data_IF_255089509168
#
_entry.id   IF_255089509168
#
_cell.length_a   1.000
_cell.length_b   1.000
_cell.length_c   1.000
_cell.angle_alpha   90.00
_cell.angle_beta   90.00
_cell.angle_gamma   90.00
#
_symmetry.space_group_name_H-M   'P 1'
#
loop_
_entity.id
_entity.type
_entity.pdbx_description
1 polymer ?
#
# COMPACT_ATOMS: atom_id res chain seq x y z
N UNK A 1 -10.30 11.24 -30.24
CA UNK A 1 -9.32 10.54 -30.08
C UNK A 1 -9.75 9.46 -29.42
N UNK A 2 -9.76 7.76 -29.85
CA UNK A 2 -9.98 6.81 -29.11
C UNK A 2 -8.57 7.23 -27.46
N UNK A 3 -9.95 7.08 -26.77
CA UNK A 3 -9.37 6.50 -25.39
C UNK A 3 -8.85 4.88 -25.52
N UNK A 4 -7.36 4.25 -25.17
CA UNK A 4 -7.06 3.00 -25.04
C UNK A 4 -7.81 2.36 -23.94
N UNK A 5 -8.16 1.48 -24.32
CA UNK A 5 -9.01 0.90 -22.35
C UNK A 5 -7.53 0.02 -21.83
N UNK A 6 -7.57 0.66 -20.72
CA UNK A 6 -6.53 -0.36 -20.10
C UNK A 6 -6.74 -1.70 -19.83
N UNK A 7 -5.22 -2.49 -20.25
CA UNK A 7 -6.03 -3.87 -20.18
C UNK A 7 -5.77 -4.51 -18.78
N UNK A 8 -6.69 -5.31 -17.85
CA UNK A 8 -6.25 -5.64 -16.57
C UNK A 8 -5.19 -6.75 -17.14
N UNK A 9 -4.08 -6.65 -16.05
CA UNK A 9 -2.78 -7.27 -16.33
C UNK A 9 -2.73 -8.96 -15.78
N UNK A 10 -2.45 -10.02 -16.56
CA UNK A 10 -2.73 -11.33 -16.15
C UNK A 10 -1.65 -11.62 -15.18
N UNK A 11 -1.05 -12.44 -14.40
CA UNK A 11 -0.63 -13.25 -13.34
C UNK A 11 1.05 -13.08 -13.39
N UNK A 12 0.85 -13.59 -14.79
CA UNK A 12 1.89 -13.70 -15.80
C UNK A 12 2.46 -12.27 -16.17
N UNK A 13 1.92 -11.49 -16.74
CA UNK A 13 2.49 -10.69 -17.26
C UNK A 13 2.90 -9.63 -16.04
N UNK A 14 2.36 -9.64 -14.89
CA UNK A 14 2.41 -8.85 -13.35
C UNK A 14 3.96 -9.40 -12.93
N UNK A 15 4.04 -10.93 -13.18
CA UNK A 15 5.73 -11.00 -12.98
C UNK A 15 6.37 -10.64 -14.04
N UNK A 16 6.38 -10.24 -15.29
CA UNK A 16 7.16 -9.90 -16.22
C UNK A 16 7.39 -8.21 -16.03
N UNK A 17 6.16 -7.66 -15.40
CA UNK A 17 6.17 -6.18 -15.30
C UNK A 17 7.48 -6.03 -14.01
N UNK A 18 7.66 -7.25 -13.06
CA UNK A 18 7.95 -7.19 -12.32
C UNK A 18 9.51 -6.89 -11.91
N UNK A 19 10.20 -8.09 -12.84
CA UNK A 19 11.22 -7.92 -13.74
C UNK A 19 11.64 -6.96 -14.15
N UNK A 20 10.73 -6.37 -15.01
CA UNK A 20 11.23 -5.22 -16.45
C UNK A 20 11.53 -3.77 -14.88
N UNK A 21 10.65 -3.81 -14.11
CA UNK A 21 10.77 -2.76 -13.03
C UNK A 21 12.03 -3.01 -12.39
N UNK A 22 12.83 -3.88 -11.97
CA UNK A 22 14.07 -3.69 -11.18
C UNK A 22 15.10 -3.79 -12.11
N UNK A 23 14.68 -4.61 -13.59
CA UNK A 23 15.96 -4.02 -14.33
C UNK A 23 15.79 -2.54 -15.00
N UNK A 24 15.05 -1.70 -14.30
CA UNK A 24 14.97 -0.39 -14.64
C UNK A 24 15.49 0.20 -13.83
N UNK A 25 15.97 0.06 -12.54
CA UNK A 25 16.46 0.52 -11.34
C UNK A 25 15.46 1.07 -10.17
N UNK A 26 14.28 0.32 -10.32
CA UNK A 26 12.92 0.61 -9.26
C UNK A 26 13.30 -0.93 -8.36
N UNK A 27 14.35 -1.88 -8.88
CA UNK A 27 14.64 -2.81 -7.86
C UNK A 27 15.58 -2.36 -7.08
N UNK A 28 16.20 -1.72 -6.92
CA UNK A 28 16.79 -1.37 -5.26
C UNK A 28 16.08 -1.13 -3.95
N UNK A 29 15.04 -1.25 -3.83
CA UNK A 29 14.15 -1.32 -2.61
C UNK A 29 13.83 -2.75 -2.78
N UNK A 30 13.92 -3.82 -3.64
CA UNK A 30 12.93 -5.02 -3.49
C UNK A 30 13.60 -5.97 -3.12
N UNK A 31 14.72 -6.29 -2.53
CA UNK A 31 15.18 -7.14 -1.85
C UNK A 31 16.81 -6.69 -0.91
N UNK A 32 16.44 -6.47 0.21
CA UNK A 32 17.20 -7.72 1.69
C UNK A 32 17.21 -9.03 1.53
N UNK A 33 18.42 -9.42 1.37
CA UNK A 33 18.55 -11.18 0.72
C UNK A 33 17.88 -11.68 1.99
N UNK A 34 17.98 -11.25 3.09
CA UNK A 34 16.81 -11.90 4.35
C UNK A 34 15.39 -11.73 4.50
N UNK A 35 14.50 -10.87 3.69
CA UNK A 35 13.31 -11.22 3.08
C UNK A 35 13.09 -12.11 2.45
N UNK A 36 13.59 -12.66 1.44
CA UNK A 36 13.60 -13.64 0.26
C UNK A 36 13.30 -14.91 0.29
N UNK A 37 12.67 -15.88 0.68
CA UNK A 37 12.13 -16.75 0.47
C UNK A 37 11.08 -17.77 1.71
N UNK A 38 10.47 -16.52 2.05
CA UNK A 38 9.15 -16.73 3.01
C UNK A 38 7.85 -17.02 1.81
N UNK A 39 8.29 -17.64 0.85
CA UNK A 39 7.22 -17.45 -0.12
C UNK A 39 5.94 -16.91 0.21
N UNK A 40 5.77 -16.07 -1.00
CA UNK A 40 4.64 -15.69 -1.71
C UNK A 40 3.77 -17.01 -2.52
N UNK A 41 2.97 -17.60 -1.26
CA UNK A 41 2.39 -18.88 -1.88
C UNK A 41 1.55 -18.14 -3.55
N UNK A 42 1.77 -18.25 -4.49
CA UNK A 42 1.47 -17.70 -5.73
C UNK A 42 -0.19 -17.80 -5.66
N UNK A 43 0.01 -19.41 -5.00
CA UNK A 43 -1.85 -20.24 -5.02
C UNK A 43 -2.51 -19.29 -4.58
N UNK A 44 -2.24 -18.74 -3.29
CA UNK A 44 -3.71 -18.40 -2.43
C UNK A 44 -3.17 -16.90 -2.16
N UNK A 45 -2.66 -16.28 -2.42
CA UNK A 45 -2.68 -14.92 -3.10
C UNK A 45 -2.56 -13.85 -1.05
N UNK A 46 -2.73 -14.23 -0.41
CA UNK A 46 -2.93 -14.53 1.13
C UNK A 46 -1.25 -14.32 1.60
N UNK A 47 -0.70 -13.11 2.20
CA UNK A 47 0.29 -13.36 3.05
C UNK A 47 -0.02 -14.01 4.30
N UNK A 48 0.86 -15.73 4.65
CA UNK A 48 0.08 -16.46 5.81
C UNK A 48 -0.12 -15.82 7.24
N UNK A 49 -1.66 -16.01 7.97
CA UNK A 49 -1.43 -15.77 8.91
C UNK A 49 -0.30 -15.68 9.84
N UNK A 50 1.00 -15.93 9.83
CA UNK A 50 2.08 -16.10 10.37
C UNK A 50 2.89 -14.39 10.65
N UNK A 51 2.02 -13.40 10.15
CA UNK A 51 2.84 -11.92 9.88
C UNK A 51 2.15 -11.24 11.37
N UNK A 52 3.10 -11.06 12.62
CA UNK A 52 2.87 -10.81 13.49
C UNK A 52 2.18 -9.14 13.82
N UNK A 53 1.16 -9.24 13.97
CA UNK A 53 0.58 -8.09 14.05
C UNK A 53 1.35 -6.52 15.21
N UNK A 54 1.72 -5.64 13.64
CA UNK A 54 2.54 -4.57 14.78
C UNK A 54 2.04 -3.30 14.78
N UNK A 55 0.85 -3.12 14.52
CA UNK A 55 -0.23 -2.18 14.68
C UNK A 55 -0.24 -2.12 16.92
N UNK A 56 -0.71 -3.36 16.64
CA UNK A 56 -1.57 -3.87 17.78
C UNK A 56 -0.53 -3.13 19.26
N UNK A 57 0.39 -3.39 19.18
CA UNK A 57 1.86 -2.97 20.49
C UNK A 57 2.05 -1.39 20.60
N UNK A 58 1.72 -0.78 19.33
CA UNK A 58 1.60 0.59 19.36
C UNK A 58 0.41 1.68 19.05
N UNK A 59 -0.39 0.81 19.48
CA UNK A 59 -1.90 1.24 19.16
C UNK A 59 -2.10 1.87 19.88
N UNK A 60 -1.83 2.64 21.25
CA UNK A 60 -2.03 3.45 22.51
C UNK A 60 -1.25 4.86 22.21
N UNK A 61 0.06 4.43 21.24
CA UNK A 61 0.90 5.58 21.00
C UNK A 61 0.10 6.36 19.82
N UNK A 62 -0.22 5.52 18.87
CA UNK A 62 -0.73 5.99 17.76
C UNK A 62 -2.27 7.28 17.99
N UNK A 63 -2.93 7.14 19.03
CA UNK A 63 -3.91 7.50 19.34
C UNK A 63 -3.77 8.57 20.00
N UNK A 64 -2.22 9.04 20.50
CA UNK A 64 -1.77 10.44 20.82
C UNK A 64 -1.10 10.91 20.26
N UNK A 65 -1.13 10.83 18.68
CA UNK A 65 -0.49 11.69 17.56
C UNK A 65 -1.56 12.34 17.00
N UNK A 66 -1.53 13.68 16.84
CA UNK A 66 -2.88 14.67 16.28
C UNK A 66 -2.59 15.07 14.99
N UNK A 67 -0.90 14.89 14.27
CA UNK A 67 -0.78 15.23 13.17
C UNK A 67 -0.72 13.71 11.99
N UNK A 68 -1.84 14.13 11.50
CA UNK A 68 -2.30 12.65 10.40
C UNK A 68 -0.55 12.21 9.39
N UNK A 69 0.16 13.20 9.55
CA UNK A 69 1.39 12.43 8.40
C UNK A 69 2.34 11.98 9.00
N UNK A 70 2.96 12.78 10.96
CA UNK A 70 3.46 12.33 11.70
C UNK A 70 2.63 10.91 11.90
N UNK A 71 1.19 10.58 11.97
CA UNK A 71 0.66 9.22 12.38
C UNK A 71 0.92 8.08 11.91
N UNK A 72 1.03 9.11 9.92
CA UNK A 72 0.83 8.16 9.07
C UNK A 72 2.57 7.61 8.98
N UNK A 73 3.40 8.37 9.35
CA UNK A 73 4.76 7.99 9.14
C UNK A 73 4.91 7.32 10.13
N UNK A 74 4.34 7.34 11.43
CA UNK A 74 4.82 6.00 12.42
C UNK A 74 3.83 4.61 11.90
N UNK A 75 2.69 5.11 11.75
CA UNK A 75 1.94 3.45 11.28
C UNK A 75 3.32 2.80 10.06
N UNK A 76 3.98 3.71 9.09
CA UNK A 76 4.73 3.15 8.23
C UNK A 76 6.11 2.42 8.89
N UNK A 77 6.42 2.99 9.78
CA UNK A 77 7.59 2.48 10.69
C UNK A 77 7.95 1.36 11.18
N UNK A 78 6.32 0.93 11.24
CA UNK A 78 6.44 -0.80 11.60
C UNK A 78 6.31 -1.70 10.75
N UNK A 79 5.93 -1.37 9.78
CA UNK A 79 5.17 -1.92 8.49
C UNK A 79 6.40 -2.51 8.06
N UNK A 80 6.18 -3.75 7.03
CA UNK A 80 6.95 -4.53 6.43
C UNK A 80 6.89 -3.76 4.65
N UNK A 81 8.05 -3.06 3.98
CA UNK A 81 7.92 -2.78 3.02
C UNK A 81 7.92 -4.22 1.93
N UNK A 82 6.40 -4.08 1.05
CA UNK A 82 6.10 -5.04 0.12
C UNK A 82 6.67 -5.11 -1.24
N UNK A 83 5.82 -5.44 -2.07
CA UNK A 83 6.42 -5.43 -3.45
C UNK A 83 6.25 -4.40 -4.66
N UNK A 84 7.28 -4.10 -5.32
CA UNK A 84 6.75 -2.56 -5.68
C UNK A 84 5.64 -2.84 -6.76
N UNK A 85 5.05 -3.63 -7.63
CA UNK A 85 4.29 -4.11 -7.88
C UNK A 85 2.95 -4.72 -6.64
N UNK A 86 1.92 -3.57 -6.59
CA UNK A 86 1.04 -4.11 -5.51
C UNK A 86 0.12 -5.54 -5.86
N UNK A 87 -0.56 -6.40 -5.06
CA UNK A 87 -1.08 -7.47 -5.10
C UNK A 87 -2.30 -6.89 -5.28
N UNK A 88 -3.69 -7.01 -6.01
CA UNK A 88 -4.83 -6.91 -6.44
C UNK A 88 -5.72 -7.52 -5.22
N UNK A 89 -6.40 -6.66 -4.20
CA UNK A 89 -7.05 -7.24 -2.72
C UNK A 89 -6.51 -6.67 -1.17
N UNK A 90 -5.02 -6.91 -1.78
CA UNK A 90 -4.10 -6.47 -0.68
C UNK A 90 -4.02 -4.78 -0.21
N UNK A 91 -3.52 -4.51 0.84
CA UNK A 91 -3.49 -3.05 1.59
C UNK A 91 -2.36 -2.73 2.24
N UNK A 92 -2.27 -1.55 1.37
CA UNK A 92 -0.71 -0.43 1.70
C UNK A 92 -1.05 0.70 1.92
N UNK A 93 -0.08 0.81 2.79
CA UNK A 93 0.51 2.97 2.63
C UNK A 93 1.88 2.67 2.22
N UNK A 94 1.89 4.52 1.21
CA UNK A 94 2.72 4.51 0.83
C UNK A 94 2.87 6.48 0.85
N UNK A 95 4.50 6.70 0.53
CA UNK A 95 4.67 7.90 0.60
C UNK A 95 4.34 8.31 -0.78
N UNK A 96 3.31 9.45 -1.33
CA UNK A 96 2.51 9.79 -2.52
C UNK A 96 3.25 11.21 -3.20
N UNK A 97 3.47 10.79 -4.28
CA UNK A 97 3.84 13.10 -4.58
C UNK A 97 2.42 12.98 -4.84
N UNK A 98 2.46 13.74 -3.42
CA UNK A 98 0.60 14.07 -3.83
C UNK A 98 0.63 16.11 -4.95
N UNK A 99 -0.67 16.01 -5.30
CA UNK A 99 -0.51 17.25 -6.37
C UNK A 99 -1.41 18.30 -5.50
N UNK A 100 -1.92 17.64 -4.48
CA UNK A 100 -2.88 18.86 -3.64
C UNK A 100 -2.04 18.46 -1.73
N UNK A 101 -0.78 18.62 -1.11
CA UNK A 101 0.15 17.97 -0.15
C UNK A 101 -0.74 18.85 0.92
N UNK A 102 -1.78 19.79 1.02
CA UNK A 102 -2.15 20.75 1.98
C UNK A 102 -3.54 19.85 2.47
N UNK A 103 -4.11 18.95 1.61
CA UNK A 103 -4.79 17.97 1.79
C UNK A 103 -4.53 16.94 2.68
N UNK A 104 -4.76 16.86 3.84
CA UNK A 104 -4.82 15.83 4.78
C UNK A 104 -4.59 14.46 4.34
N UNK A 105 -3.80 13.36 4.49
CA UNK A 105 -3.56 11.99 3.94
C UNK A 105 -3.34 11.71 2.60
N UNK A 106 -3.01 13.09 1.71
CA UNK A 106 -2.91 12.64 -0.01
C UNK A 106 -1.37 12.26 0.49
N UNK A 107 -0.41 12.68 1.50
CA UNK A 107 0.76 12.17 0.76
C UNK A 107 1.18 10.89 1.15
N UNK A 108 0.30 10.56 2.30
CA UNK A 108 0.56 8.96 3.08
C UNK A 108 -0.71 8.49 3.03
N UNK A 109 -1.09 7.93 1.52
CA UNK A 109 -2.66 7.57 1.45
C UNK A 109 -2.09 5.72 1.99
N UNK A 110 -3.61 5.56 2.80
CA UNK A 110 -4.00 4.10 3.16
C UNK A 110 -5.12 3.27 1.94
N UNK A 111 -4.48 2.44 1.02
CA UNK A 111 -5.65 1.79 0.28
C UNK A 111 -5.51 0.34 -0.02
N UNK A 112 -6.29 0.24 -0.61
CA UNK A 112 -6.94 -1.18 -0.94
C UNK A 112 -6.81 -1.57 -2.18
N UNK A 113 -5.90 -2.32 -2.82
CA UNK A 113 -5.31 -2.38 -4.37
C UNK A 113 -6.52 -2.92 -5.02
N UNK A 114 -7.07 -2.67 -6.06
CA UNK A 114 -8.62 -3.35 -6.74
C UNK A 114 -8.03 -4.09 -8.34
N UNK A 115 -6.92 -2.70 -8.65
CA UNK A 115 -6.65 -3.32 -10.28
C UNK A 115 -5.32 -2.92 -10.46
N UNK A 116 -4.39 -3.67 -11.16
CA UNK A 116 -2.52 -3.27 -11.48
C UNK A 116 -2.69 -2.96 -13.14
N UNK A 117 -1.60 -2.12 -13.48
CA UNK A 117 -1.85 -1.98 -14.72
C UNK A 117 -0.27 -2.08 -15.26
N UNK A 118 0.56 -1.77 -16.23
CA UNK A 118 1.69 -1.44 -16.82
C UNK A 118 2.27 -0.02 -15.93
N UNK A 119 1.61 0.88 -15.88
CA UNK A 119 2.01 1.86 -14.97
C UNK A 119 1.48 2.38 -14.24
N UNK A 120 0.82 1.58 -13.37
CA UNK A 120 0.40 2.16 -12.08
C UNK A 120 -0.70 1.39 -11.34
N UNK A 121 -1.37 1.55 -10.51
CA UNK A 121 -2.76 0.88 -10.21
C UNK A 121 -3.59 1.51 -9.85
N UNK A 122 -5.06 1.07 -9.24
CA UNK A 122 -6.16 1.54 -8.82
C UNK A 122 -6.59 1.02 -7.98
N UNK A 123 -6.94 1.97 -6.58
CA UNK A 123 -7.04 1.25 -5.20
C UNK A 123 -8.21 2.41 -4.74
N UNK A 124 -8.48 2.00 -4.05
CA UNK A 124 -9.95 2.38 -2.88
C UNK A 124 -9.08 2.60 -1.90
N UNK A 125 -8.90 4.44 -1.72
CA UNK A 125 -8.59 5.40 -1.14
C UNK A 125 -9.54 5.42 0.25
N UNK A 126 -8.71 4.72 1.59
CA UNK A 126 -9.59 4.69 2.97
C UNK A 126 -10.02 6.20 3.65
N UNK A 127 -8.77 6.96 3.31
CA UNK A 127 -9.12 8.04 3.85
C UNK A 127 -10.32 9.41 3.07
N UNK A 128 -10.46 9.41 1.71
CA UNK A 128 -11.48 9.67 0.78
C UNK A 128 -12.70 9.00 0.95
N UNK A 129 -12.47 7.42 0.67
CA UNK A 129 -13.69 6.84 0.65
C UNK A 129 -13.83 6.62 -1.23
N UNK A 130 -13.26 6.43 -1.89
CA UNK A 130 -13.04 6.71 -3.51
C UNK A 130 -11.83 5.61 -3.72
N UNK A 131 -12.13 5.38 -4.93
CA UNK A 131 -10.85 4.86 -6.04
C UNK A 131 -10.33 5.79 -6.24
N UNK A 132 -9.08 5.57 -6.57
CA UNK A 132 -7.86 6.68 -7.29
C UNK A 132 -7.29 5.90 -8.07
N UNK A 133 -6.30 6.12 -8.81
CA UNK A 133 -5.47 5.86 -9.53
C UNK A 133 -4.09 6.19 -9.14
N UNK A 134 -3.26 5.62 -9.39
CA UNK A 134 -1.35 5.62 -8.63
C UNK A 134 -0.75 5.11 -9.66
N UNK A 135 0.31 5.98 -10.03
CA UNK A 135 1.48 5.53 -10.77
C UNK A 135 2.32 5.09 -10.46
N UNK A 136 3.48 4.34 -10.44
CA UNK A 136 4.56 3.92 -9.90
C UNK A 136 5.22 5.29 -10.18
N UNK A 137 5.98 6.33 -10.40
CA UNK A 137 6.53 7.09 -10.81
C UNK A 137 6.15 8.06 -9.61
N UNK A 138 4.85 7.94 -9.28
CA UNK A 138 4.82 8.91 -7.87
C UNK A 138 4.53 8.74 -6.71
N UNK A 139 4.86 7.15 -6.47
CA UNK A 139 5.07 6.38 -5.55
C UNK A 139 6.46 6.64 -5.17
N UNK A 140 6.68 7.53 -3.94
CA UNK A 140 7.72 7.95 -3.24
C UNK A 140 8.36 6.75 -2.09
N UNK A 141 9.21 5.86 -2.55
CA UNK A 141 9.80 5.11 -1.18
C UNK A 141 9.34 3.49 -1.81
N UNK A 142 9.16 2.51 -0.64
CA UNK A 142 8.46 1.70 -1.19
C UNK A 142 6.66 1.51 -0.62
N UNK A 143 5.90 0.24 -0.82
CA UNK A 143 4.66 0.38 -1.09
C UNK A 143 4.47 -0.81 0.63
N UNK A 144 4.08 -0.19 1.60
CA UNK A 144 4.30 -0.82 2.95
C UNK A 144 3.06 -1.60 3.28
N UNK A 145 3.09 -2.82 3.28
CA UNK A 145 2.08 -4.34 3.77
C UNK A 145 1.24 -3.88 4.61
N UNK A 146 -0.12 -3.99 5.04
CA UNK A 146 -0.82 -3.52 6.16
C UNK A 146 -1.89 -5.16 5.84
N UNK A 147 -1.87 -5.99 7.15
CA UNK A 147 -2.38 -7.08 6.93
C UNK A 147 -4.06 -6.72 7.12
N UNK A 148 -5.16 -7.91 7.13
CA UNK A 148 -6.39 -7.49 7.57
C UNK A 148 -6.32 -7.16 8.96
N UNK A 149 -5.85 -8.06 9.92
CA UNK A 149 -5.71 -7.46 10.92
C UNK A 149 -5.28 -5.95 11.60
N UNK A 150 -4.41 -5.54 11.32
CA UNK A 150 -3.83 -4.41 11.12
C UNK A 150 -4.69 -3.48 10.91
N UNK A 151 -5.31 -3.87 10.12
CA UNK A 151 -6.61 -2.61 9.04
C UNK A 151 -7.67 -2.51 10.24
N UNK A 152 -7.72 -3.32 10.94
CA UNK A 152 -9.02 -4.11 12.19
C UNK A 152 -8.00 -2.37 13.18
N UNK A 153 -7.02 -2.96 13.55
CA UNK A 153 -6.76 -1.88 15.03
C UNK A 153 -6.60 -0.37 14.15
N UNK A 154 -6.04 -0.01 13.04
CA UNK A 154 -6.29 1.32 12.64
C UNK A 154 -7.49 2.37 12.64
N UNK A 155 -8.48 1.12 12.30
CA UNK A 155 -9.77 1.05 12.44
C UNK A 155 -10.41 1.58 13.49
N UNK A 156 -9.65 1.20 14.67
CA UNK A 156 -10.11 1.67 16.28
C UNK A 156 -9.37 2.59 16.61
N UNK A 157 -8.58 3.57 16.04
CA UNK A 157 -7.63 5.09 15.63
C UNK A 157 -8.63 5.77 15.91
N UNK A 158 -9.01 6.95 16.57
CA UNK A 158 -10.11 8.24 16.21
C UNK A 158 -10.14 8.82 14.87
N UNK A 159 -11.69 9.03 14.49
CA UNK A 159 -11.66 9.13 13.49
C UNK A 159 -11.21 10.87 13.21
N UNK A 160 -11.16 11.50 14.02
CA UNK A 160 -10.09 12.91 14.05
C UNK A 160 -8.90 12.76 13.89
N UNK A 161 -8.21 12.00 14.34
CA UNK A 161 -6.77 11.51 14.20
C UNK A 161 -6.39 10.86 13.13
N UNK A 162 -7.49 9.82 12.61
CA UNK A 162 -6.72 9.09 11.54
C UNK A 162 -8.30 8.72 10.89
N UNK A 163 -8.97 9.47 9.51
CA UNK A 163 -10.00 9.23 8.84
C UNK A 163 -10.05 8.00 8.16
N UNK A 164 -11.03 7.08 8.47
CA UNK A 164 -10.99 5.70 7.96
C UNK A 164 -12.24 5.34 7.64
N UNK A 165 -12.79 5.28 6.20
CA UNK A 165 -14.25 5.34 5.20
C UNK A 165 -13.69 4.11 4.53
N UNK A 166 -14.78 2.94 5.08
CA UNK A 166 -14.35 1.44 4.73
C UNK A 166 -15.24 1.03 3.61
N UNK A 167 -14.88 1.16 2.82
CA UNK A 167 -15.87 0.43 1.59
C UNK A 167 -17.44 -0.43 2.29
N UNK A 168 -18.53 0.53 1.57
CA UNK A 168 -20.13 0.06 1.92
C UNK A 168 -20.50 -1.57 1.10
#
# INVERSE_FOLDING_TARGET
MARRKATRLSPKALLRLRSKLVQEGYGNFLFSEDTSTKAYNLETNRPEDTIENRIRPISDSLVSIKNPDELAERVKSVLIEGPVVPIPGSYYMFRYMAKTPEIKFDLNPLVQVTEVFSYGFIAYNFHWGRNRRYTYPEVQGGLYQVTADELKDLELIPFQNFQMKPPK
#
